data_IF_052377849122
#
_entry.id   IF_052377849122
#
_cell.length_a   1.000
_cell.length_b   1.000
_cell.length_c   1.000
_cell.angle_alpha   90.00
_cell.angle_beta   90.00
_cell.angle_gamma   90.00
#
_symmetry.space_group_name_H-M   'P 1'
#
loop_
_entity.id
_entity.type
_entity.pdbx_description
1 polymer ?
#
# COMPACT_ATOMS: atom_id res chain seq x y z
N UNK A 1 3.21 34.88 57.80
CA UNK A 1 1.67 34.24 57.28
C UNK A 1 2.08 34.48 56.06
N UNK A 2 2.15 32.94 55.38
CA UNK A 2 2.55 33.21 54.13
C UNK A 2 1.25 32.81 53.22
N UNK A 3 1.07 34.12 53.09
CA UNK A 3 -0.52 33.92 51.65
C UNK A 3 -0.40 32.84 50.71
N UNK A 4 -0.85 31.57 50.13
CA UNK A 4 -0.77 30.82 49.33
C UNK A 4 -1.69 31.43 48.12
N UNK A 5 -0.93 31.51 47.31
CA UNK A 5 -1.59 32.36 46.02
C UNK A 5 -2.53 30.60 45.31
N UNK A 6 -3.89 30.76 45.57
CA UNK A 6 -4.89 29.91 45.47
C UNK A 6 -4.86 30.07 43.53
N UNK A 7 -4.21 30.92 42.99
CA UNK A 7 -4.27 31.35 41.57
C UNK A 7 -3.59 30.48 40.63
N UNK A 8 -2.21 30.41 41.17
CA UNK A 8 -1.35 29.45 40.55
C UNK A 8 -1.36 27.73 40.27
N UNK A 9 -2.16 27.32 41.50
CA UNK A 9 -2.70 26.22 41.19
C UNK A 9 -3.67 25.74 40.60
N UNK A 10 -4.71 26.97 40.12
CA UNK A 10 -5.63 26.81 39.42
C UNK A 10 -5.43 26.82 38.04
N UNK A 11 -3.89 27.50 37.82
CA UNK A 11 -3.74 27.89 36.24
C UNK A 11 -2.64 26.57 35.85
N UNK A 12 -2.33 25.89 36.88
CA UNK A 12 -1.45 24.67 36.66
C UNK A 12 -2.54 23.39 36.41
N UNK A 13 -3.54 23.13 36.91
CA UNK A 13 -4.03 22.28 36.89
C UNK A 13 -5.08 22.38 35.39
N UNK A 14 -5.53 23.60 35.24
CA UNK A 14 -6.15 24.00 33.85
C UNK A 14 -5.14 23.48 32.89
N UNK A 15 -4.00 24.08 32.87
CA UNK A 15 -2.65 23.87 32.02
C UNK A 15 -2.56 22.23 31.53
N UNK A 16 -2.25 21.37 32.69
CA UNK A 16 -2.02 20.18 32.58
C UNK A 16 -2.88 19.28 32.13
N UNK A 17 -4.23 19.94 32.61
CA UNK A 17 -5.75 19.15 31.73
C UNK A 17 -5.66 18.97 30.27
N UNK A 18 -5.70 20.80 29.85
CA UNK A 18 -5.54 20.88 28.40
C UNK A 18 -4.61 20.25 28.13
N UNK A 19 -3.34 19.99 28.45
CA UNK A 19 -2.11 19.08 27.62
C UNK A 19 -2.54 18.24 27.82
N UNK A 20 -2.85 17.17 28.47
CA UNK A 20 -3.02 15.74 29.00
C UNK A 20 -4.72 15.23 27.95
N UNK A 21 -5.58 16.14 27.85
CA UNK A 21 -6.62 16.62 26.85
C UNK A 21 -6.04 16.29 25.46
N UNK A 22 -5.27 16.92 25.16
CA UNK A 22 -4.58 17.11 23.48
C UNK A 22 -3.85 15.80 23.21
N UNK A 23 -2.64 15.50 24.21
CA UNK A 23 -2.15 14.47 23.93
C UNK A 23 -3.31 13.13 23.67
N UNK A 24 -4.38 13.06 24.47
CA UNK A 24 -4.88 11.95 24.59
C UNK A 24 -6.01 11.95 23.16
N UNK A 25 -6.48 13.10 22.81
CA UNK A 25 -6.54 13.62 21.32
C UNK A 25 -5.87 13.36 20.04
N UNK A 26 -4.93 13.78 20.13
CA UNK A 26 -3.45 13.81 19.12
C UNK A 26 -3.39 11.72 18.66
N UNK A 27 -3.08 10.87 19.83
CA UNK A 27 -3.24 10.02 20.09
C UNK A 27 -4.38 8.97 19.54
N UNK A 28 -5.82 9.23 19.89
CA UNK A 28 -6.59 8.83 19.37
C UNK A 28 -7.04 8.70 17.84
N UNK A 29 -6.96 10.26 16.86
CA UNK A 29 -6.22 10.82 16.02
C UNK A 29 -5.66 9.47 15.31
N UNK A 30 -4.52 9.48 15.72
CA UNK A 30 -3.31 8.69 15.04
C UNK A 30 -3.83 6.78 15.04
N UNK A 31 -4.28 6.94 16.43
CA UNK A 31 -4.75 4.98 15.96
C UNK A 31 -5.95 5.05 15.06
N UNK A 32 -6.67 5.59 14.98
CA UNK A 32 -7.92 6.37 13.86
C UNK A 32 -7.61 6.05 12.47
N UNK A 33 -6.19 7.32 12.07
CA UNK A 33 -5.94 7.46 10.62
C UNK A 33 -4.98 6.22 10.38
N UNK A 34 -4.20 5.70 11.18
CA UNK A 34 -3.43 4.36 10.67
C UNK A 34 -4.23 3.03 10.90
N UNK A 35 -5.00 3.12 11.25
CA UNK A 35 -6.36 2.08 11.11
C UNK A 35 -6.63 1.93 9.61
N UNK A 36 -7.13 3.24 9.27
CA UNK A 36 -7.64 3.38 8.22
C UNK A 36 -6.59 3.44 6.71
N UNK A 37 -4.99 3.68 7.09
CA UNK A 37 -4.41 3.26 6.17
C UNK A 37 -4.07 2.51 5.68
N UNK A 38 -3.76 1.50 6.54
CA UNK A 38 -3.70 -0.08 6.95
C UNK A 38 -4.66 -0.66 6.47
N UNK A 39 -6.19 -0.40 6.47
CA UNK A 39 -6.94 -1.40 5.20
C UNK A 39 -7.37 -0.67 4.28
N UNK A 40 -7.05 0.32 3.52
CA UNK A 40 -7.17 1.01 2.14
C UNK A 40 -5.68 0.29 1.21
N UNK A 41 -4.63 0.14 2.33
CA UNK A 41 -3.25 -0.39 1.75
C UNK A 41 -3.77 -1.85 0.82
N UNK A 42 -4.20 -2.64 2.31
CA UNK A 42 -4.93 -4.01 2.23
C UNK A 42 -5.82 -3.94 0.61
N UNK A 43 -6.41 -3.04 0.40
CA UNK A 43 -7.60 -2.80 -0.48
C UNK A 43 -7.11 -2.51 -1.71
N UNK A 44 -5.61 -2.07 -1.65
CA UNK A 44 -5.33 -1.90 -2.98
C UNK A 44 -4.33 -2.47 -3.10
N UNK A 45 -3.67 -3.77 -2.85
CA UNK A 45 -3.31 -4.72 -3.03
C UNK A 45 -4.17 -5.85 -3.48
N UNK A 46 -4.92 -5.84 -2.52
CA UNK A 46 -6.14 -6.60 -3.16
C UNK A 46 -6.59 -7.03 -4.44
N UNK A 47 -7.30 -4.87 -5.14
CA UNK A 47 -7.85 -4.96 -6.14
C UNK A 47 -6.60 -5.10 -7.53
N UNK A 48 -6.07 -4.82 -7.11
CA UNK A 48 -4.74 -4.72 -8.33
C UNK A 48 -4.43 -6.69 -8.72
N UNK A 49 -4.21 -7.37 -7.66
CA UNK A 49 -4.59 -8.75 -7.95
C UNK A 49 -5.76 -9.37 -8.57
N UNK A 50 -6.81 -8.93 -7.75
CA UNK A 50 -8.08 -9.18 -8.44
C UNK A 50 -8.32 -8.41 -9.59
N UNK A 51 -7.83 -7.34 -10.09
CA UNK A 51 -8.01 -6.95 -11.62
C UNK A 51 -7.09 -8.00 -12.67
N UNK A 52 -6.20 -8.78 -12.32
CA UNK A 52 -5.97 -9.63 -13.06
C UNK A 52 -6.25 -10.88 -12.90
N UNK A 53 -6.77 -11.54 -11.47
CA UNK A 53 -7.54 -12.76 -11.82
C UNK A 53 -9.01 -12.64 -12.42
N UNK A 54 -9.48 -11.40 -12.57
CA UNK A 54 -10.39 -11.30 -13.38
C UNK A 54 -10.72 -11.40 -14.97
N UNK A 55 -9.22 -10.87 -15.28
CA UNK A 55 -8.74 -10.46 -16.49
C UNK A 55 -8.60 -11.51 -17.31
N UNK A 56 -7.88 -12.73 -16.38
CA UNK A 56 -7.16 -13.94 -16.80
C UNK A 56 -8.72 -14.85 -16.49
N UNK A 57 -10.22 -14.75 -16.00
CA UNK A 57 -10.71 -15.82 -16.01
C UNK A 57 -12.63 -15.83 -16.44
N UNK A 58 -12.57 -14.12 -16.09
CA UNK A 58 -13.99 -13.87 -16.79
C UNK A 58 -14.08 -12.70 -17.56
N UNK A 59 -12.54 -12.05 -17.94
CA UNK A 59 -12.66 -11.22 -19.45
C UNK A 59 -12.06 -9.53 -19.23
N UNK A 60 -11.99 -9.03 -20.44
CA UNK A 60 -11.58 -7.56 -20.15
C UNK A 60 -12.84 -6.82 -19.11
N UNK A 61 -13.83 -6.65 -20.00
CA UNK A 61 -14.62 -5.40 -19.33
C UNK A 61 -15.41 -5.70 -17.55
N UNK A 62 -15.28 -6.80 -17.12
CA UNK A 62 -15.47 -7.01 -15.61
C UNK A 62 -13.79 -6.76 -14.69
N UNK A 63 -12.65 -7.28 -15.53
CA UNK A 63 -11.29 -6.66 -15.31
C UNK A 63 -11.21 -4.96 -14.93
N UNK A 64 -11.26 -4.92 -15.98
CA UNK A 64 -11.11 -2.94 -16.06
C UNK A 64 -12.40 -2.02 -15.06
N UNK A 65 -13.51 -2.84 -14.52
CA UNK A 65 -14.40 -2.12 -13.35
C UNK A 65 -13.41 -2.35 -11.97
N UNK A 66 -13.03 -3.61 -12.03
CA UNK A 66 -12.08 -3.94 -10.44
C UNK A 66 -11.35 -2.91 -10.42
N UNK A 67 -10.17 -2.86 -11.71
CA UNK A 67 -9.15 -2.20 -11.93
C UNK A 67 -9.18 -0.60 -11.77
N UNK A 68 -10.58 0.46 -12.05
CA UNK A 68 -11.03 1.41 -11.76
C UNK A 68 -11.21 1.78 -10.28
N UNK A 69 -12.39 0.64 -9.52
CA UNK A 69 -12.23 0.70 -8.47
C UNK A 69 -10.71 0.85 -7.72
N UNK A 70 -10.01 0.04 -7.87
CA UNK A 70 -8.78 0.39 -7.25
C UNK A 70 -7.71 1.40 -7.19
N UNK A 71 -7.85 1.85 -8.65
CA UNK A 71 -7.14 3.11 -9.03
C UNK A 71 -8.12 4.31 -7.92
N UNK A 72 -9.57 4.22 -7.89
CA UNK A 72 -10.10 5.31 -6.99
C UNK A 72 -10.03 5.03 -5.82
N UNK A 73 -9.21 3.94 -5.33
CA UNK A 73 -8.87 3.88 -4.20
C UNK A 73 -7.50 4.23 -3.80
N UNK A 74 -7.17 4.48 -5.07
CA UNK A 74 -5.33 4.52 -4.80
C UNK A 74 -5.20 6.10 -4.55
N UNK A 75 -6.19 7.07 -5.47
CA UNK A 75 -6.41 8.35 -4.72
C UNK A 75 -6.84 8.42 -3.37
N UNK A 76 -7.68 7.93 -2.81
CA UNK A 76 -8.39 8.10 -1.99
C UNK A 76 -7.14 7.84 -0.55
N UNK A 77 -6.66 6.93 -0.71
CA UNK A 77 -5.44 6.55 -0.42
C UNK A 77 -4.67 7.86 -0.04
N UNK A 78 -4.11 7.67 -1.50
CA UNK A 78 -2.95 9.18 -1.40
C UNK A 78 -3.47 10.32 -1.09
N UNK A 79 -4.61 10.64 -1.08
CA UNK A 79 -5.29 12.14 -0.37
C UNK A 79 -5.42 11.35 0.84
N UNK A 80 -5.52 10.75 1.55
CA UNK A 80 -5.63 10.62 3.58
C UNK A 80 -4.47 10.40 3.77
N UNK A 81 -3.00 9.97 3.08
CA UNK A 81 -1.75 9.72 3.47
C UNK A 81 -1.32 11.24 3.57
N UNK A 82 -1.50 11.65 2.80
CA UNK A 82 -1.09 13.44 2.72
C UNK A 82 -1.48 14.26 4.09
N UNK A 83 -3.08 14.14 4.03
CA UNK A 83 -3.80 14.50 5.14
C UNK A 83 -2.91 14.00 6.52
N UNK A 84 -2.48 12.87 6.31
CA UNK A 84 -2.19 12.23 7.67
C UNK A 84 -0.85 13.21 8.12
N UNK A 85 -0.20 13.50 6.84
CA UNK A 85 1.45 14.20 7.17
C UNK A 85 0.90 15.46 7.44
N UNK A 86 -0.04 16.45 6.77
CA UNK A 86 -0.52 17.50 7.13
C UNK A 86 -0.74 18.03 8.55
N UNK A 87 -1.65 16.78 9.46
CA UNK A 87 -1.62 17.06 10.77
C UNK A 87 -0.43 16.43 11.70
N UNK A 88 0.78 16.43 11.15
CA UNK A 88 1.59 15.69 11.62
C UNK A 88 1.39 14.06 12.40
N UNK A 89 0.83 13.31 11.82
CA UNK A 89 0.61 11.72 12.30
C UNK A 89 1.47 10.97 11.90
N UNK A 90 2.52 10.13 13.12
CA UNK A 90 2.83 9.55 12.59
C UNK A 90 2.04 8.42 12.30
N UNK A 91 3.05 7.47 11.05
CA UNK A 91 2.90 6.62 10.02
C UNK A 91 3.16 5.00 10.95
N UNK A 92 2.47 4.51 11.32
CA UNK A 92 2.24 3.17 12.29
C UNK A 92 0.77 1.97 11.71
N UNK A 93 0.64 1.77 10.58
CA UNK A 93 -0.41 1.08 9.67
C UNK A 93 -0.83 -0.20 10.83
N UNK A 94 0.23 -0.85 11.35
CA UNK A 94 0.45 -2.26 12.41
C UNK A 94 0.08 -2.22 13.98
N UNK A 95 -0.16 -0.66 14.19
CA UNK A 95 -0.06 -0.23 15.58
C UNK A 95 1.12 -0.66 16.86
N UNK A 96 0.78 -0.33 17.98
CA UNK A 96 1.98 -0.52 19.10
C UNK A 96 1.70 -1.71 19.87
N UNK A 97 0.61 -2.65 19.51
CA UNK A 97 0.16 -3.95 20.17
C UNK A 97 0.51 -4.78 18.73
N UNK A 98 1.38 -6.13 18.95
CA UNK A 98 1.53 -7.08 18.29
C UNK A 98 0.64 -8.13 18.41
N UNK A 99 -0.33 -7.38 17.51
CA UNK A 99 -1.78 -8.26 17.29
C UNK A 99 -1.30 -9.13 16.41
N UNK A 100 -1.08 -10.52 16.06
CA UNK A 100 -0.78 -11.23 15.30
C UNK A 100 -1.85 -10.93 13.92
N UNK A 101 -2.64 -10.60 13.85
CA UNK A 101 -3.92 -9.98 12.86
C UNK A 101 -3.05 -9.13 12.15
N UNK A 102 -1.93 -9.06 10.81
CA UNK A 102 -1.53 -8.38 10.28
C UNK A 102 -2.50 -8.45 9.39
N UNK A 103 -3.73 -7.72 8.99
CA UNK A 103 -4.72 -8.74 8.33
C UNK A 103 -4.05 -8.12 6.56
N UNK A 104 -3.98 -9.97 6.37
CA UNK A 104 -3.43 -10.04 5.51
C UNK A 104 -4.76 -10.32 4.04
N UNK A 105 -4.46 -9.96 2.69
CA UNK A 105 -5.17 -9.41 2.02
C UNK A 105 -5.64 -10.61 1.55
N UNK A 106 -6.98 -10.69 1.48
CA UNK A 106 -7.84 -12.40 1.15
C UNK A 106 -8.29 -11.85 -0.26
N UNK A 107 -7.23 -12.97 -1.02
CA UNK A 107 -7.57 -12.72 -2.31
C UNK A 107 -8.34 -13.91 -2.94
N UNK A 108 -9.30 -13.25 -3.77
CA UNK A 108 -11.06 -13.94 -4.54
C UNK A 108 -10.02 -14.35 -5.54
N UNK A 109 -10.64 -15.53 -5.85
CA UNK A 109 -10.56 -16.43 -7.30
C UNK A 109 -11.84 -16.45 -8.31
N UNK A 110 -12.60 -15.96 -7.98
CA UNK A 110 -13.72 -15.30 -9.11
C UNK A 110 -14.76 -14.27 -8.50
N UNK A 111 -15.56 -13.58 -9.34
CA UNK A 111 -16.01 -12.95 -9.51
C UNK A 111 -16.66 -12.42 -7.95
N UNK A 112 -17.41 -13.10 -7.08
CA UNK A 112 -18.22 -12.95 -6.37
C UNK A 112 -17.51 -13.35 -4.71
N UNK A 113 -16.48 -14.36 -5.00
CA UNK A 113 -15.26 -14.04 -3.62
C UNK A 113 -14.36 -12.79 -4.00
N UNK A 114 -13.94 -11.96 -4.90
CA UNK A 114 -13.56 -10.73 -4.99
C UNK A 114 -14.59 -9.95 -4.45
N UNK A 115 -15.33 -9.74 -4.77
CA UNK A 115 -16.49 -8.53 -4.76
C UNK A 115 -16.63 -8.59 -2.78
N UNK A 116 -16.92 -10.21 -2.52
CA UNK A 116 -17.03 -10.39 -0.94
C UNK A 116 -15.33 -9.38 -0.41
N UNK A 117 -14.77 -10.22 -0.32
CA UNK A 117 -13.68 -9.50 0.26
C UNK A 117 -13.72 -7.88 0.07
N UNK A 118 -13.25 -7.88 -1.42
CA UNK A 118 -13.40 -5.85 -1.16
C UNK A 118 -14.45 -5.54 -0.21
N UNK A 119 -15.66 -5.82 0.03
CA UNK A 119 -16.93 -5.47 0.70
C UNK A 119 -16.38 -5.51 2.69
N UNK A 120 -15.78 -6.52 2.70
CA UNK A 120 -15.25 -7.30 4.19
C UNK A 120 -14.23 -6.09 4.33
N UNK A 121 -12.91 -5.68 3.74
CA UNK A 121 -12.09 -4.61 4.27
C UNK A 121 -12.88 -3.32 4.15
N UNK A 122 -13.58 -2.84 3.05
CA UNK A 122 -14.16 -1.49 2.99
C UNK A 122 -15.19 -1.52 4.75
N UNK A 123 -16.05 -2.52 4.64
CA UNK A 123 -16.38 -2.33 6.11
C UNK A 123 -15.58 -2.61 7.57
N UNK A 124 -14.47 -2.74 7.77
CA UNK A 124 -13.63 -2.56 8.64
C UNK A 124 -12.85 -1.52 8.59
N UNK A 125 -12.69 -0.94 7.12
CA UNK A 125 -11.88 0.50 7.49
C UNK A 125 -13.45 1.21 7.75
N UNK A 126 -14.17 1.38 7.74
CA UNK A 126 -15.49 2.13 7.72
C UNK A 126 -15.75 2.98 8.96
N UNK A 127 -15.28 2.26 10.17
CA UNK A 127 -15.66 2.54 11.77
C UNK A 127 -14.87 3.76 12.00
N UNK A 128 -13.67 3.22 11.34
CA UNK A 128 -11.78 3.58 11.81
C UNK A 128 -12.19 5.57 10.82
N UNK A 129 -12.82 5.56 9.60
CA UNK A 129 -12.48 6.64 9.11
C UNK A 129 -14.19 7.41 9.89
N UNK A 130 -14.66 7.43 9.90
CA UNK A 130 -15.77 8.37 10.35
C UNK A 130 -15.55 8.60 11.78
N UNK A 131 -14.43 8.10 12.87
CA UNK A 131 -13.89 8.35 14.15
C UNK A 131 -12.61 9.29 13.44
N UNK A 132 -11.93 8.94 12.75
CA UNK A 132 -10.92 10.00 11.89
C UNK A 132 -11.75 11.59 11.69
N UNK A 133 -12.83 11.32 11.05
CA UNK A 133 -13.13 12.55 10.94
C UNK A 133 -13.97 13.17 12.05
N UNK A 134 -14.57 12.67 12.85
CA UNK A 134 -15.21 13.30 14.07
C UNK A 134 -13.94 13.65 15.13
N UNK A 135 -13.04 12.77 15.19
CA UNK A 135 -11.87 13.65 16.05
C UNK A 135 -11.30 14.77 15.81
N UNK A 136 -10.99 14.46 14.16
CA UNK A 136 -9.74 15.76 13.53
C UNK A 136 -10.91 17.04 13.28
N UNK A 137 -12.10 16.54 13.18
CA UNK A 137 -13.12 17.68 13.72
C UNK A 137 -12.83 18.70 15.14
N UNK A 138 -12.86 18.08 15.88
CA UNK A 138 -12.81 18.38 17.47
C UNK A 138 -11.52 18.73 17.18
N UNK A 139 -10.04 18.57 16.40
CA UNK A 139 -8.89 19.33 16.69
C UNK A 139 -8.52 20.64 16.39
N UNK A 140 -7.49 21.64 16.98
CA UNK A 140 -7.80 22.97 16.13
C UNK A 140 -7.36 22.49 15.16
N UNK A 141 -5.83 22.25 14.45
CA UNK A 141 -5.07 21.69 13.41
C UNK A 141 -6.31 21.09 12.43
N UNK A 142 -7.40 20.38 12.81
CA UNK A 142 -8.22 19.18 11.91
C UNK A 142 -8.55 19.96 10.70
N UNK A 143 -9.11 21.10 10.67
CA UNK A 143 -10.66 21.90 9.72
C UNK A 143 -9.82 22.05 8.75
N UNK A 144 -8.02 21.92 8.51
CA UNK A 144 -7.89 22.38 6.83
C UNK A 144 -7.52 20.75 6.01
N UNK A 145 -7.99 20.19 6.77
CA UNK A 145 -8.11 18.22 6.33
C UNK A 145 -9.50 17.93 6.38
N UNK A 146 -10.37 18.66 7.13
CA UNK A 146 -11.66 17.88 7.29
C UNK A 146 -12.33 17.74 5.95
N UNK A 147 -12.40 18.99 4.79
CA UNK A 147 -13.16 19.08 3.45
C UNK A 147 -12.84 17.28 2.93
N UNK A 148 -11.13 17.48 3.12
CA UNK A 148 -10.68 16.17 2.03
C UNK A 148 -11.14 14.87 2.60
N UNK A 149 -11.27 15.04 3.75
CA UNK A 149 -11.56 13.88 4.76
C UNK A 149 -12.75 12.95 4.44
N UNK A 150 -13.87 14.25 4.66
CA UNK A 150 -14.95 13.86 4.15
C UNK A 150 -15.39 13.33 2.80
N UNK A 151 -14.98 14.22 1.51
CA UNK A 151 -15.04 13.56 0.53
C UNK A 151 -14.77 12.09 0.79
N UNK A 152 -13.51 11.84 0.89
CA UNK A 152 -12.63 10.28 0.77
C UNK A 152 -13.99 9.47 1.81
N UNK A 153 -14.58 10.09 2.74
CA UNK A 153 -15.17 9.10 3.53
C UNK A 153 -16.40 9.25 2.48
N UNK A 154 -17.35 10.20 1.73
CA UNK A 154 -18.46 9.87 0.96
C UNK A 154 -18.12 9.37 -0.26
N UNK A 155 -16.89 9.35 -0.86
CA UNK A 155 -16.91 8.03 -1.74
C UNK A 155 -16.65 6.84 -1.12
N UNK A 156 -15.63 6.27 -0.33
CA UNK A 156 -16.24 5.10 0.25
C UNK A 156 -17.45 4.69 0.78
N UNK A 157 -18.57 5.57 1.06
CA UNK A 157 -20.01 4.97 1.26
C UNK A 157 -20.30 4.59 0.47
N UNK A 158 -20.35 5.33 -0.67
CA UNK A 158 -20.22 5.39 -2.20
C UNK A 158 -20.01 3.70 -2.94
N UNK A 159 -19.06 3.61 -2.98
CA UNK A 159 -17.93 2.40 -3.17
C UNK A 159 -18.49 1.35 -2.02
N UNK A 160 -19.18 1.52 -0.75
CA UNK A 160 -19.51 0.16 -0.46
C UNK A 160 -21.17 -0.27 -0.42
N UNK A 161 -22.01 1.23 -0.86
CA UNK A 161 -23.39 0.88 -1.84
C UNK A 161 -23.22 0.20 -2.87
N UNK A 162 -22.17 0.52 -3.54
CA UNK A 162 -22.03 0.04 -5.51
C UNK A 162 -21.68 -1.81 -5.14
N UNK A 163 -20.30 -2.31 -4.17
CA UNK A 163 -20.03 -3.50 -3.79
C UNK A 163 -21.20 -4.04 -3.11
N UNK A 164 -22.18 -4.13 -2.47
CA UNK A 164 -23.73 -4.61 -1.92
C UNK A 164 -24.55 -4.82 -3.30
N UNK A 165 -24.27 -3.68 -4.12
CA UNK A 165 -25.22 -3.53 -5.12
C UNK A 165 -24.93 -4.82 -6.15
N UNK A 166 -23.75 -4.50 -6.22
CA UNK A 166 -23.07 -5.99 -7.61
C UNK A 166 -22.97 -7.14 -6.68
N UNK A 167 -23.22 -7.71 -5.27
CA UNK A 167 -23.16 -8.76 -4.74
C UNK A 167 -24.70 -9.29 -4.74
N UNK A 168 -25.33 -8.23 -5.15
CA UNK A 168 -27.01 -8.61 -5.60
C UNK A 168 -27.73 -8.80 -6.66
N UNK A 169 -26.72 -8.55 -7.43
CA UNK A 169 -26.71 -9.23 -9.21
C UNK A 169 -26.66 -8.00 -9.83
N UNK A 170 -26.38 -6.73 -9.31
CA UNK A 170 -26.54 -5.18 -9.65
C UNK A 170 -25.50 -5.84 -10.73
N UNK A 171 -25.39 -4.41 -12.08
CA UNK A 171 -24.27 -4.10 -13.24
C UNK A 171 -23.01 -4.26 -12.50
N UNK A 172 -21.95 -4.72 -13.27
CA UNK A 172 -20.55 -4.37 -13.26
C UNK A 172 -19.71 -3.69 -14.05
N UNK A 173 -19.86 -2.56 -14.29
CA UNK A 173 -19.67 -1.99 -15.05
C UNK A 173 -18.48 -0.36 -14.60
N UNK A 174 -17.47 -0.34 -15.08
CA UNK A 174 -16.73 0.76 -14.96
C UNK A 174 -17.23 1.88 -15.23
N UNK A 175 -17.40 2.72 -13.50
CA UNK A 175 -18.62 3.74 -13.57
C UNK A 175 -17.32 5.22 -14.19
N UNK A 176 -17.61 5.93 -15.18
CA UNK A 176 -16.83 7.20 -14.97
C UNK A 176 -17.66 8.13 -14.15
N UNK A 177 -16.95 8.19 -12.97
CA UNK A 177 -17.63 9.57 -12.16
C UNK A 177 -17.13 10.91 -12.93
N UNK A 178 -18.16 11.99 -12.53
CA UNK A 178 -17.81 13.32 -13.10
C UNK A 178 -16.15 13.72 -12.68
N UNK A 179 -15.76 13.06 -11.38
CA UNK A 179 -14.41 13.73 -10.66
C UNK A 179 -13.68 12.47 -10.71
N UNK A 180 -12.56 12.76 -11.67
CA UNK A 180 -11.30 11.52 -11.59
C UNK A 180 -10.37 12.72 -12.07
N UNK A 181 -9.66 11.52 -11.30
CA UNK A 181 -7.87 12.24 -11.64
C UNK A 181 -7.58 12.19 -12.96
N UNK A 182 -6.01 12.56 -13.52
CA UNK A 182 -5.62 11.90 -14.36
C UNK A 182 -4.97 10.46 -14.67
N UNK A 183 -4.66 10.16 -13.31
CA UNK A 183 -3.70 8.77 -13.13
C UNK A 183 -5.35 7.46 -13.70
N UNK A 184 -6.33 7.70 -12.78
CA UNK A 184 -7.75 7.16 -12.99
C UNK A 184 -8.17 6.58 -14.54
N UNK A 185 -7.77 7.72 -15.69
CA UNK A 185 -8.09 7.80 -16.59
C UNK A 185 -7.45 6.28 -17.55
N UNK A 186 -6.49 6.00 -16.41
CA UNK A 186 -5.26 4.67 -17.49
C UNK A 186 -6.28 3.49 -17.23
N UNK A 187 -6.49 3.03 -18.72
CA UNK A 187 -7.41 1.65 -18.57
C UNK A 187 -6.08 0.49 -18.22
N UNK A 188 -6.67 -0.66 -18.07
CA UNK A 188 -6.33 -1.90 -17.31
C UNK A 188 -5.45 -2.75 -18.77
N UNK A 189 -5.83 -2.74 -20.17
CA UNK A 189 -5.73 -2.61 -21.07
C UNK A 189 -4.32 -1.93 -21.71
N UNK A 190 -4.56 -0.21 -21.39
CA UNK A 190 -2.95 0.64 -21.64
C UNK A 190 -2.38 -0.20 -20.69
N UNK A 191 -1.94 -0.27 -18.94
CA UNK A 191 -1.01 -0.73 -17.84
C UNK A 191 -0.91 -2.03 -18.61
N UNK A 192 -1.39 -2.96 -19.42
CA UNK A 192 -0.84 -4.52 -19.49
C UNK A 192 0.15 -4.12 -20.78
N UNK A 193 -0.55 -3.06 -21.52
CA UNK A 193 0.01 -2.52 -23.04
C UNK A 193 1.32 -2.26 -23.24
N UNK A 194 1.70 -1.63 -22.12
CA UNK A 194 3.14 -0.66 -21.75
C UNK A 194 3.94 -1.77 -20.73
N UNK A 195 3.65 -2.84 -20.28
CA UNK A 195 4.34 -3.92 -19.61
C UNK A 195 4.88 -4.60 -20.53
N UNK A 196 6.57 -4.25 -20.80
CA UNK A 196 7.35 -5.65 -21.73
C UNK A 196 7.18 -6.20 -20.90
N UNK A 197 7.23 -7.13 -19.89
CA UNK A 197 7.43 -8.12 -19.15
C UNK A 197 6.04 -9.11 -18.70
N UNK A 198 5.07 -9.03 -19.63
CA UNK A 198 3.96 -9.29 -19.44
C UNK A 198 4.29 -11.03 -19.75
N UNK A 199 3.43 -12.28 -18.87
CA UNK A 199 3.47 -13.36 -19.42
C UNK A 199 2.92 -13.38 -20.74
N UNK A 200 3.46 -14.24 -21.88
CA UNK A 200 2.62 -14.14 -22.93
C UNK A 200 1.25 -14.60 -22.54
N UNK A 201 1.70 -16.19 -21.74
CA UNK A 201 0.66 -16.92 -21.73
C UNK A 201 -0.25 -16.30 -21.16
N UNK A 202 -0.18 -16.09 -20.25
CA UNK A 202 -1.24 -14.92 -19.47
C UNK A 202 -2.12 -14.22 -20.16
N UNK A 203 -1.67 -13.38 -21.60
CA UNK A 203 -2.08 -12.40 -22.21
C UNK A 203 -2.97 -13.25 -23.23
N UNK A 204 -2.70 -14.28 -23.73
CA UNK A 204 -3.52 -14.74 -24.54
C UNK A 204 -4.47 -15.80 -23.61
N UNK A 205 -4.79 -15.98 -22.07
CA UNK A 205 -5.61 -16.42 -21.55
C UNK A 205 -5.76 -18.53 -21.86
N UNK A 206 -4.22 -18.69 -22.04
CA UNK A 206 -3.68 -20.14 -22.41
C UNK A 206 -4.42 -21.11 -21.38
N UNK A 207 -4.93 -22.23 -21.96
CA UNK A 207 -5.12 -23.10 -20.64
C UNK A 207 -4.43 -23.14 -19.52
N UNK A 208 -4.25 -22.92 -18.17
CA UNK A 208 -3.70 -23.35 -17.04
C UNK A 208 -2.93 -24.61 -17.16
N UNK A 209 -1.64 -24.51 -16.83
CA UNK A 209 -1.02 -26.09 -16.55
C UNK A 209 -1.83 -26.48 -14.82
N UNK A 210 -1.16 -28.25 -14.94
CA UNK A 210 -1.95 -28.64 -13.93
C UNK A 210 -1.59 -27.90 -12.66
N UNK A 211 -2.05 -27.39 -11.69
CA UNK A 211 -1.54 -27.13 -10.17
C UNK A 211 -0.76 -28.51 -9.22
N UNK A 212 -0.95 -29.34 -9.61
CA UNK A 212 -0.17 -30.71 -8.96
C UNK A 212 1.36 -31.03 -9.51
N UNK A 213 1.58 -30.73 -11.14
CA UNK A 213 2.93 -30.51 -11.06
C UNK A 213 3.92 -29.36 -11.10
N UNK A 214 2.84 -27.97 -10.25
CA UNK A 214 3.92 -26.58 -9.97
C UNK A 214 3.07 -26.83 -8.51
N UNK A 215 2.81 -27.45 -7.45
CA UNK A 215 2.32 -27.35 -6.34
C UNK A 215 3.68 -26.13 -5.47
N UNK A 216 4.87 -26.92 -5.60
CA UNK A 216 5.70 -26.28 -4.77
C UNK A 216 5.80 -24.79 -5.36
N UNK A 217 6.21 -24.82 -6.40
CA UNK A 217 6.60 -23.64 -7.04
C UNK A 217 5.15 -22.61 -7.16
N UNK A 218 4.12 -22.85 -7.08
CA UNK A 218 3.13 -21.72 -6.83
C UNK A 218 3.16 -21.62 -5.29
N UNK A 219 3.10 -22.65 -4.49
CA UNK A 219 3.57 -22.23 -3.16
C UNK A 219 4.43 -21.28 -2.65
N UNK A 220 5.53 -21.50 -3.36
CA UNK A 220 6.53 -20.66 -3.17
C UNK A 220 6.01 -19.09 -3.29
N UNK A 221 5.61 -18.80 -4.97
CA UNK A 221 4.76 -17.86 -5.40
C UNK A 221 4.57 -16.76 -4.81
N UNK A 222 3.52 -17.45 -4.13
CA UNK A 222 2.46 -16.99 -3.34
C UNK A 222 3.28 -16.41 -2.32
N UNK A 223 3.74 -16.86 -1.67
CA UNK A 223 4.96 -16.22 -0.23
C UNK A 223 5.37 -15.30 -0.80
N UNK A 224 6.02 -15.20 -2.14
CA UNK A 224 6.59 -14.13 -2.95
C UNK A 224 5.66 -12.83 -2.89
N UNK A 225 4.30 -13.01 -3.39
CA UNK A 225 3.41 -12.38 -3.86
C UNK A 225 3.04 -11.15 -2.62
N UNK A 226 2.73 -12.16 -1.40
CA UNK A 226 2.47 -11.35 0.03
C UNK A 226 4.08 -10.73 0.62
N UNK A 227 4.99 -11.25 0.17
CA UNK A 227 6.62 -10.34 0.56
C UNK A 227 6.40 -8.67 -0.30
N UNK A 228 5.91 -9.31 -1.67
CA UNK A 228 5.69 -7.77 -2.17
C UNK A 228 4.43 -6.63 -1.73
N UNK A 229 3.95 -7.23 -1.08
CA UNK A 229 2.18 -6.54 -0.69
C UNK A 229 3.10 -5.78 0.66
N UNK A 230 4.30 -6.26 1.28
CA UNK A 230 4.83 -5.95 2.36
C UNK A 230 5.78 -4.97 1.96
N UNK A 231 6.29 -4.79 0.64
CA UNK A 231 7.49 -4.22 0.22
C UNK A 231 6.90 -2.60 -0.11
N UNK A 232 5.82 -3.04 -1.26
CA UNK A 232 4.63 -1.64 -1.58
C UNK A 232 4.25 -1.05 -0.29
N UNK A 233 3.59 -1.66 0.50
CA UNK A 233 3.21 -0.96 2.00
C UNK A 233 4.08 -0.16 2.62
N UNK A 234 5.62 -0.79 2.80
CA UNK A 234 6.82 -0.43 3.17
C UNK A 234 6.95 0.82 2.74
N UNK A 235 7.48 1.12 1.30
CA UNK A 235 8.16 1.67 0.00
C UNK A 235 7.17 2.89 0.10
N UNK A 236 5.72 3.40 0.06
CA UNK A 236 4.96 3.93 0.11
C UNK A 236 4.65 4.59 1.37
N UNK A 237 4.52 3.96 2.53
CA UNK A 237 4.80 5.08 3.80
C UNK A 237 6.15 5.65 3.77
N UNK A 238 7.05 5.35 3.69
CA UNK A 238 8.61 5.72 3.56
C UNK A 238 8.82 6.78 2.17
N UNK A 239 8.32 6.67 1.47
CA UNK A 239 8.06 8.01 0.76
C UNK A 239 7.55 9.03 1.19
N UNK A 240 6.05 8.89 1.79
CA UNK A 240 5.43 10.07 2.78
C UNK A 240 6.17 10.16 4.11
N UNK A 241 6.99 9.56 4.74
CA UNK A 241 7.81 9.92 5.40
C UNK A 241 9.16 11.26 5.49
N UNK A 242 9.81 10.08 4.40
CA UNK A 242 11.11 10.62 3.66
C UNK A 242 10.57 12.49 3.14
N UNK A 243 9.76 12.49 2.33
CA UNK A 243 8.96 14.01 1.65
C UNK A 243 8.78 14.45 3.46
N UNK A 244 8.60 14.21 4.32
CA UNK A 244 7.86 15.16 5.68
C UNK A 244 9.11 15.39 6.18
N UNK A 245 10.27 15.34 6.15
CA UNK A 245 11.47 14.89 6.37
C UNK A 245 12.97 15.83 5.81
N UNK A 246 11.36 16.45 4.68
CA UNK A 246 12.72 16.90 4.02
C UNK A 246 13.30 16.22 2.55
N UNK A 247 13.48 14.92 2.83
CA UNK A 247 14.28 14.34 1.48
C UNK A 247 13.72 13.80 0.69
N UNK A 248 13.55 14.87 -0.50
CA UNK A 248 12.36 14.29 -1.41
C UNK A 248 12.72 13.77 -2.44
N UNK A 249 14.02 13.91 -2.56
CA UNK A 249 14.96 12.61 -4.10
C UNK A 249 14.64 11.02 -3.35
N UNK A 250 14.62 11.17 -1.85
CA UNK A 250 14.44 9.78 -1.39
C UNK A 250 13.02 9.63 -1.28
N UNK A 251 12.25 10.17 -0.95
CA UNK A 251 11.19 9.93 -1.12
C UNK A 251 10.57 9.94 -2.51
N UNK A 252 10.91 10.22 -3.23
CA UNK A 252 10.45 9.79 -4.77
C UNK A 252 11.28 8.71 -5.10
N UNK A 253 12.00 8.15 -4.87
CA UNK A 253 12.78 6.86 -5.27
C UNK A 253 12.40 5.86 -4.82
N UNK A 254 11.60 5.71 -3.32
CA UNK A 254 10.71 5.39 -2.54
C UNK A 254 9.50 4.65 -3.12
N UNK A 255 8.98 6.16 -3.56
CA UNK A 255 7.33 5.86 -4.13
C UNK A 255 7.66 4.91 -5.17
N UNK A 256 8.54 5.51 -6.17
CA UNK A 256 8.66 4.81 -7.64
C UNK A 256 9.00 3.46 -7.40
N UNK A 257 9.89 2.69 -6.42
CA UNK A 257 10.03 1.48 -6.32
C UNK A 257 8.55 0.80 -6.25
N UNK A 258 8.05 1.55 -4.59
CA UNK A 258 6.48 0.83 -4.43
C UNK A 258 5.77 0.36 -5.56
N UNK A 259 5.93 1.16 -6.61
CA UNK A 259 5.40 0.86 -8.12
C UNK A 259 6.03 -0.30 -8.85
N UNK A 260 7.45 -0.26 -8.55
CA UNK A 260 8.25 -1.53 -8.98
C UNK A 260 7.66 -2.95 -8.55
N UNK A 261 7.40 -2.87 -7.13
CA UNK A 261 6.73 -3.58 -6.61
C UNK A 261 5.55 -4.12 -6.61
N UNK A 262 4.48 -3.44 -7.05
CA UNK A 262 3.47 -3.31 -7.40
C UNK A 262 3.40 -4.00 -8.80
N UNK A 263 4.49 -4.02 -9.95
CA UNK A 263 4.54 -4.76 -11.03
C UNK A 263 5.04 -6.43 -10.73
N UNK A 264 6.16 -6.42 -9.59
CA UNK A 264 6.17 -7.55 -9.36
C UNK A 264 4.91 -8.40 -8.62
N UNK A 265 4.28 -7.96 -8.21
CA UNK A 265 3.33 -8.89 -7.75
C UNK A 265 2.05 -8.88 -8.83
N UNK A 266 2.20 -8.07 -9.83
CA UNK A 266 1.61 -7.95 -11.22
C UNK A 266 2.05 -9.43 -11.68
N UNK A 267 3.29 -9.76 -11.79
CA UNK A 267 4.33 -10.75 -12.50
C UNK A 267 3.97 -11.72 -11.91
N UNK A 268 4.41 -11.89 -10.87
CA UNK A 268 3.65 -12.76 -9.66
C UNK A 268 2.90 -13.71 -9.85
N UNK A 269 1.45 -12.38 -9.90
CA UNK A 269 -0.10 -13.17 -9.60
C UNK A 269 -0.33 -13.88 -11.43
N UNK A 270 0.48 -13.51 -12.58
CA UNK A 270 0.18 -13.91 -13.61
C UNK A 270 1.08 -14.96 -14.02
N UNK A 271 1.83 -15.67 -13.07
CA UNK A 271 2.63 -16.45 -13.13
C UNK A 271 2.06 -17.61 -12.46
N UNK A 272 1.37 -17.63 -11.63
CA UNK A 272 0.73 -18.36 -10.44
C UNK A 272 -0.74 -18.44 -11.31
N UNK A 273 -1.24 -17.80 -11.78
CA UNK A 273 -2.59 -18.68 -12.69
C UNK A 273 -2.08 -19.07 -13.78
N UNK A 274 -1.19 -18.70 -14.70
CA UNK A 274 -0.69 -19.88 -15.70
C UNK A 274 -0.11 -21.50 -15.50
N UNK A 275 -0.04 -21.37 -14.14
CA UNK A 275 0.04 -22.63 -13.54
C UNK A 275 -0.90 -23.35 -13.08
N UNK A 276 -1.84 -22.90 -13.10
CA UNK A 276 -3.03 -23.14 -12.59
C UNK A 276 -3.44 -23.25 -10.75
N UNK A 277 -2.94 -22.23 -10.56
CA UNK A 277 -2.80 -21.89 -8.97
C UNK A 277 -3.43 -20.53 -8.78
N UNK A 278 -3.67 -20.06 -7.85
CA UNK A 278 -5.02 -19.24 -7.31
C UNK A 278 -3.78 -18.08 -6.34
N UNK A 279 -3.72 -17.09 -6.82
CA UNK A 279 -2.89 -15.77 -5.78
C UNK A 279 -3.79 -15.58 -4.33
N UNK A 280 -2.92 -15.83 -3.85
CA UNK A 280 -3.64 -15.87 -2.27
C UNK A 280 -3.32 -17.30 -1.61
N UNK A 281 -3.41 -18.44 -2.68
CA UNK A 281 -3.84 -19.46 -1.80
C UNK A 281 -2.04 -20.27 -1.58
N UNK A 282 -2.48 -20.16 -0.30
CA UNK A 282 -0.65 -21.20 0.61
C UNK A 282 -1.21 -22.40 0.88
N UNK A 283 -0.39 -23.58 0.81
CA UNK A 283 -0.71 -24.91 1.89
C UNK A 283 0.40 -24.25 3.29
N UNK A 284 1.42 -23.72 2.57
CA UNK A 284 2.32 -23.85 3.88
C UNK A 284 3.18 -22.18 3.57
N UNK A 285 3.89 -21.71 4.14
CA UNK A 285 4.64 -20.38 4.66
C UNK A 285 6.07 -19.94 3.85
N UNK A 286 6.94 -21.20 3.17
CA UNK A 286 8.29 -21.18 2.84
C UNK A 286 8.50 -19.84 2.09
N UNK A 287 9.68 -19.24 3.14
CA UNK A 287 10.36 -17.88 2.31
C UNK A 287 9.34 -16.61 3.34
N UNK A 288 7.84 -16.81 3.73
CA UNK A 288 7.20 -15.93 3.72
C UNK A 288 7.88 -14.61 4.86
N UNK A 289 7.93 -13.56 4.73
CA UNK A 289 8.78 -12.46 5.84
C UNK A 289 7.48 -12.22 6.41
N UNK A 290 7.50 -12.08 7.71
CA UNK A 290 6.61 -11.61 8.86
C UNK A 290 6.05 -10.28 8.18
N UNK A 291 4.54 -10.22 8.19
CA UNK A 291 3.70 -9.23 7.17
C UNK A 291 3.82 -7.82 8.29
N UNK A 292 4.90 -6.95 8.62
CA UNK A 292 4.56 -6.14 9.01
C UNK A 292 5.94 -4.57 8.59
N UNK A 293 5.09 -3.75 8.44
CA UNK A 293 5.52 -2.20 7.65
C UNK A 293 6.87 -1.65 9.23
N UNK A 294 7.75 -1.65 8.59
CA UNK A 294 8.72 -1.40 9.63
C UNK A 294 9.02 -0.21 9.38
N UNK A 295 7.84 1.24 9.78
CA UNK A 295 8.38 2.50 9.71
C UNK A 295 9.78 2.28 10.42
N UNK A 296 10.94 3.17 9.85
CA UNK A 296 11.89 3.87 10.75
C UNK A 296 11.37 5.15 11.51
N UNK A 297 12.38 5.28 12.97
CA UNK A 297 12.23 6.72 13.42
C UNK A 297 12.69 7.66 13.11
N UNK A 298 14.40 7.81 12.33
CA UNK A 298 14.78 8.68 11.82
C UNK A 298 15.28 8.02 10.57
N UNK A 299 16.17 8.99 9.37
CA UNK A 299 16.80 8.73 8.38
C UNK A 299 17.01 7.38 8.02
N UNK A 300 18.38 7.00 8.93
CA UNK A 300 19.19 5.64 9.03
C UNK A 300 18.12 4.37 9.36
N UNK A 301 17.04 4.25 10.23
CA UNK A 301 16.37 3.43 10.47
C UNK A 301 15.55 3.10 9.56
N UNK A 302 14.91 4.22 8.95
CA UNK A 302 13.88 4.03 7.65
C UNK A 302 14.42 3.57 6.53
N UNK A 303 15.99 3.74 6.44
CA UNK A 303 16.82 2.92 5.02
C UNK A 303 16.94 1.65 5.04
N UNK A 304 17.85 1.67 6.92
CA UNK A 304 17.89 0.08 7.17
C UNK A 304 16.94 -1.05 7.04
N UNK A 305 15.88 -0.51 7.62
CA UNK A 305 14.58 -0.94 7.44
C UNK A 305 14.60 -1.65 6.23
N UNK A 306 14.58 -0.92 4.71
CA UNK A 306 14.00 -0.87 4.00
C UNK A 306 14.96 -1.96 3.11
N UNK A 307 16.67 -1.77 3.58
CA UNK A 307 17.51 -2.68 2.95
C UNK A 307 17.52 -3.87 3.47
N UNK A 308 17.01 -4.01 4.66
CA UNK A 308 16.60 -5.48 5.18
C UNK A 308 15.41 -5.98 4.64
N UNK A 309 14.88 -5.62 3.94
CA UNK A 309 13.41 -5.92 3.63
C UNK A 309 13.86 -6.68 2.31
N UNK A 310 14.38 -5.57 1.33
CA UNK A 310 15.24 -6.06 0.10
C UNK A 310 16.18 -7.09 0.14
N UNK A 311 17.35 -7.26 1.15
CA UNK A 311 17.82 -8.62 1.13
C UNK A 311 17.17 -10.13 1.40
N UNK A 312 16.10 -9.76 2.10
CA UNK A 312 15.30 -10.98 2.63
C UNK A 312 13.94 -11.27 1.07
N UNK A 313 14.00 -10.40 0.76
CA UNK A 313 13.61 -10.59 -0.82
C UNK A 313 14.35 -11.29 -1.73
N UNK A 314 15.29 -10.80 -2.24
CA UNK A 314 16.70 -11.36 -2.86
C UNK A 314 16.93 -12.74 -2.68
N UNK A 315 16.99 -12.80 -0.97
CA UNK A 315 17.46 -14.11 -0.61
C UNK A 315 15.71 -15.25 -1.15
N UNK A 316 14.73 -14.87 -0.52
CA UNK A 316 13.56 -15.38 -1.02
C UNK A 316 13.29 -16.12 -2.85
N UNK A 317 13.68 -15.33 -3.32
CA UNK A 317 13.32 -14.92 -4.68
C UNK A 317 14.19 -15.92 -5.50
N UNK A 318 15.83 -15.98 -4.70
CA UNK A 318 16.72 -16.21 -5.76
C UNK A 318 16.55 -17.81 -5.29
N UNK A 319 16.15 -18.22 -3.72
CA UNK A 319 16.03 -19.74 -3.58
C UNK A 319 14.65 -20.03 -4.68
N UNK A 320 13.65 -19.58 -4.90
CA UNK A 320 12.74 -19.72 -5.95
C UNK A 320 12.86 -20.15 -6.84
N UNK A 321 13.83 -19.15 -7.47
CA UNK A 321 14.38 -19.09 -9.08
C UNK A 321 15.52 -20.67 -9.52
N UNK A 322 16.17 -20.63 -8.20
CA UNK A 322 17.24 -22.00 -8.14
C UNK A 322 16.38 -23.29 -8.22
N UNK A 323 14.68 -23.47 -7.70
CA UNK A 323 14.13 -24.38 -7.95
C UNK A 323 13.04 -24.26 -9.11
N UNK A 324 13.10 -22.97 -9.81
CA UNK A 324 11.69 -22.86 -10.78
C UNK A 324 12.38 -23.68 -11.92
N UNK A 325 13.10 -24.66 -12.01
CA UNK A 325 13.61 -24.96 -13.26
C UNK A 325 13.06 -25.86 -14.07
N UNK A 326 11.67 -26.03 -13.43
CA UNK A 326 10.68 -26.95 -14.21
C UNK A 326 9.56 -25.70 -15.45
N UNK A 327 9.85 -24.20 -15.07
CA UNK A 327 9.11 -23.49 -15.75
C UNK A 327 10.00 -22.44 -16.34
N UNK A 328 10.16 -21.82 -17.44
CA UNK A 328 11.25 -21.11 -17.96
C UNK A 328 10.56 -19.58 -17.55
N UNK A 329 8.86 -19.53 -18.11
CA UNK A 329 8.53 -18.02 -17.64
C UNK A 329 8.53 -17.60 -16.04
N UNK A 330 8.51 -18.73 -15.13
CA UNK A 330 8.51 -18.22 -13.94
C UNK A 330 9.78 -17.94 -13.59
N UNK A 331 11.01 -18.95 -14.03
CA UNK A 331 12.49 -18.13 -14.02
C UNK A 331 12.50 -17.07 -14.49
N UNK A 332 12.14 -16.72 -15.53
CA UNK A 332 12.58 -15.50 -16.22
C UNK A 332 12.37 -14.23 -15.31
N UNK A 333 10.86 -14.79 -14.79
CA UNK A 333 9.84 -13.29 -13.90
C UNK A 333 10.73 -13.38 -12.86
N UNK A 334 11.25 -14.16 -11.90
CA UNK A 334 12.00 -14.32 -10.62
C UNK A 334 13.11 -13.52 -11.08
N UNK A 335 14.26 -13.93 -12.20
CA UNK A 335 15.52 -13.48 -12.27
C UNK A 335 15.36 -11.68 -12.50
N UNK A 336 13.95 -11.44 -13.41
CA UNK A 336 13.70 -9.94 -13.60
C UNK A 336 13.48 -9.23 -12.08
N UNK A 337 12.47 -9.65 -11.30
CA UNK A 337 12.61 -9.22 -10.02
C UNK A 337 13.88 -9.05 -9.33
N UNK A 338 14.71 -10.38 -9.15
CA UNK A 338 15.91 -10.28 -7.97
C UNK A 338 16.72 -9.61 -9.50
N UNK A 339 17.11 -9.11 -10.14
CA UNK A 339 18.21 -7.80 -10.78
C UNK A 339 17.48 -6.62 -10.29
N UNK A 340 15.91 -6.45 -10.21
CA UNK A 340 15.58 -4.80 -9.80
C UNK A 340 15.54 -4.93 -8.46
N UNK A 341 15.53 -5.57 -7.60
CA UNK A 341 15.54 -5.84 -6.23
C UNK A 341 16.84 -5.48 -5.72
N UNK A 342 17.89 -6.05 -6.67
CA UNK A 342 19.45 -6.13 -6.20
C UNK A 342 19.90 -4.61 -6.50
N UNK A 343 19.44 -4.36 -7.58
CA UNK A 343 19.54 -2.46 -7.85
C UNK A 343 18.99 -1.80 -7.03
N UNK A 344 18.11 -1.91 -6.56
CA UNK A 344 17.26 -0.97 -5.45
C UNK A 344 18.37 -1.03 -4.11
N UNK A 345 18.43 -2.19 -3.16
CA UNK A 345 19.37 -2.51 -2.74
C UNK A 345 20.77 -2.16 -2.95
N UNK A 346 21.47 -1.77 -4.21
CA UNK A 346 23.05 -1.00 -3.90
C UNK A 346 22.57 0.50 -3.93
N UNK A 347 21.79 0.68 -4.50
CA UNK A 347 20.93 2.35 -4.16
C UNK A 347 20.50 2.66 -2.72
N UNK A 348 20.17 2.01 -2.02
CA UNK A 348 19.91 1.74 -0.61
C UNK A 348 21.42 1.62 0.73
N UNK A 349 21.96 0.46 -0.14
CA UNK A 349 23.58 0.41 0.71
C UNK A 349 23.97 1.75 0.53
N UNK A 350 24.22 2.45 -0.77
CA UNK A 350 25.07 3.57 -0.81
C UNK A 350 24.53 5.13 -0.22
N UNK A 351 22.99 5.03 -0.28
CA UNK A 351 22.85 6.01 -0.07
C UNK A 351 22.57 6.23 2.08
N UNK A 352 22.92 4.92 2.47
CA UNK A 352 23.19 4.72 3.70
C UNK A 352 24.71 5.06 4.15
N UNK A 353 25.41 4.57 3.29
CA UNK A 353 26.66 5.22 3.75
C UNK A 353 26.84 7.08 3.37
N UNK A 354 25.97 7.25 2.29
CA UNK A 354 25.97 8.93 2.43
C UNK A 354 25.01 9.35 3.29
N UNK A 355 24.16 8.62 4.20
CA UNK A 355 23.82 9.20 5.88
C UNK A 355 24.87 9.22 6.88
N UNK A 356 26.14 8.72 6.52
CA UNK A 356 27.25 8.52 7.96
C UNK A 356 27.92 9.40 7.78
N UNK A 357 27.83 10.04 6.70
CA UNK A 357 29.42 11.20 6.27
C UNK A 357 28.99 12.89 6.40
N UNK A 358 29.14 13.40 7.50
CA UNK A 358 29.03 14.73 7.50
C UNK A 358 29.27 16.14 6.45
N UNK A 359 29.86 15.47 5.22
CA UNK A 359 30.23 15.97 4.54
C UNK A 359 29.18 16.04 3.51
N UNK A 360 28.64 15.49 3.23
CA UNK A 360 27.33 14.77 2.21
C UNK A 360 26.20 14.94 2.62
N UNK A 361 25.92 15.35 4.44
CA UNK A 361 24.85 15.78 4.84
C UNK A 361 24.02 16.69 4.16
N UNK A 362 24.97 18.08 3.71
CA UNK A 362 24.45 18.77 3.31
C UNK A 362 23.75 18.88 1.77
N UNK A 363 24.70 18.37 0.89
CA UNK A 363 23.44 17.40 0.06
C UNK A 363 22.56 16.76 -0.34
N UNK A 364 22.52 16.15 1.42
CA UNK A 364 21.30 15.25 1.05
C UNK A 364 19.87 15.74 1.10
N UNK A 365 20.03 16.93 1.64
CA UNK A 365 18.62 18.09 2.07
C UNK A 365 18.19 18.54 0.52
N UNK A 366 19.63 18.92 0.18
CA UNK A 366 19.24 20.01 -1.52
C UNK A 366 18.48 19.67 -3.01
N UNK A 367 18.50 18.22 -2.90
CA UNK A 367 17.92 17.12 -3.59
C UNK A 367 16.63 17.83 -3.95
N UNK A 368 16.13 19.49 -3.92
CA UNK A 368 14.76 19.57 -4.33
C UNK A 368 14.32 18.83 -5.76
N UNK A 369 13.69 17.45 -5.74
CA UNK A 369 13.26 17.05 -6.93
C UNK A 369 11.72 17.30 -6.49
N UNK A 370 10.58 18.25 -7.13
CA UNK A 370 9.32 18.59 -7.32
C UNK A 370 8.47 17.42 -8.24
N UNK A 371 9.06 16.24 -8.22
CA UNK A 371 8.76 15.17 -9.13
C UNK A 371 7.93 14.10 -8.29
N UNK A 372 7.83 14.09 -7.09
CA UNK A 372 6.97 13.55 -6.39
C UNK A 372 5.79 14.63 -5.65
N UNK A 373 5.79 15.55 -5.85
CA UNK A 373 4.63 16.39 -5.90
C UNK A 373 3.96 16.34 -7.23
N UNK A 374 4.53 16.52 -8.70
CA UNK A 374 4.14 16.47 -9.50
C UNK A 374 3.51 15.39 -9.92
N UNK A 375 3.97 13.88 -9.20
CA UNK A 375 3.40 12.89 -9.21
C UNK A 375 2.31 12.74 -8.63
N UNK A 376 1.97 13.05 -7.43
CA UNK A 376 1.02 12.99 -6.98
C UNK A 376 -0.02 14.08 -7.04
N UNK A 377 0.17 15.12 -7.79
CA UNK A 377 -0.75 16.19 -8.83
C UNK A 377 -1.40 14.96 -9.80
N UNK A 378 -1.23 13.90 -10.60
CA UNK A 378 -1.83 13.34 -11.54
C UNK A 378 -3.03 12.48 -11.03
N UNK A 379 -3.15 12.36 -9.88
CA UNK A 379 -3.44 11.68 -8.64
C UNK A 379 -4.92 12.75 -7.87
N UNK A 380 -4.50 14.29 -8.30
CA UNK A 380 -5.74 15.07 -7.95
C UNK A 380 -6.90 15.47 -8.88
N UNK A 381 -8.15 15.58 -8.20
CA UNK A 381 -9.07 15.64 -9.43
C UNK A 381 -9.15 17.30 -9.23
N UNK A 382 -9.04 18.08 -10.41
CA UNK A 382 -9.57 19.15 -11.09
C UNK A 382 -10.71 19.50 -10.46
#
# INVERSE_FOLDING_TARGET
>A
MMTFDTRSCTSIVVCCTHTVNQMLVTTSISRAMNKVAREKMILINQGFVHAVVLRYREGPQIAQAEYADNLAETRRLLTFLLHMSRLDVGFNPDGSGGSDDYARPKLGRNLLEILSSNLEVVQRCFPALQDTIRLVGESANGQASLPALKTVHDETVAYLAELRTRLSGGEITAKQTEIQSEAETITLEHFIGYSKEVDQRWRETLAPRKEEEFRDLITGLNSLLMNEFLAIEQLLIHGFVFQRWGLHATAERCFWQSVEEMRAAFRISQVILVLGGDPGQMRSEPHLIPHRVAVGRNKEEALSNDLLLMEQLIAAETSLADAANADTGATETLVSIVRRHTSYRDWLTARLTQCGDPASEERFEQEKNGSLEAMLARWNVK
#
